data_IF_754888161241
#
_entry.id   IF_754888161241
#
_cell.length_a   1.000
_cell.length_b   1.000
_cell.length_c   1.000
_cell.angle_alpha   90.00
_cell.angle_beta   90.00
_cell.angle_gamma   90.00
#
_symmetry.space_group_name_H-M   'P 1'
#
loop_
_entity.id
_entity.type
_entity.pdbx_description
1 polymer ?
#
# COMPACT_ATOMS: atom_id res chain seq x y z
N UNK A 1 -1.65 -35.39 -7.29
CA UNK A 1 -1.63 -33.96 -6.39
C UNK A 1 -0.49 -33.07 -6.74
N UNK A 2 0.11 -32.10 -6.84
CA UNK A 2 0.48 -31.26 -6.84
C UNK A 2 0.87 -31.39 -5.06
N UNK A 3 2.50 -31.26 -5.10
CA UNK A 3 2.98 -30.91 -3.99
C UNK A 3 2.65 -29.42 -3.20
N UNK A 4 2.76 -29.08 -1.98
CA UNK A 4 2.88 -27.88 -1.76
C UNK A 4 3.82 -27.42 -2.03
N UNK A 5 3.32 -26.06 -2.82
CA UNK A 5 4.09 -24.65 -3.25
C UNK A 5 4.98 -23.76 -1.75
N UNK A 6 6.39 -24.80 -2.28
CA UNK A 6 7.50 -23.79 -0.88
C UNK A 6 7.82 -22.44 -1.27
N UNK A 7 7.68 -21.75 -0.13
CA UNK A 7 8.01 -20.27 -0.06
C UNK A 7 8.75 -19.91 1.21
N UNK A 8 9.61 -18.37 0.93
CA UNK A 8 10.63 -17.79 1.34
C UNK A 8 9.70 -16.85 1.74
N UNK A 9 9.74 -16.24 2.69
CA UNK A 9 9.23 -14.92 3.04
C UNK A 9 10.60 -13.44 3.11
N UNK A 10 10.88 -12.70 2.73
CA UNK A 10 12.24 -12.24 2.31
C UNK A 10 11.50 -10.17 3.25
N UNK A 11 11.88 -9.98 4.43
CA UNK A 11 11.60 -8.59 5.34
C UNK A 11 10.54 -8.99 5.80
N UNK A 12 10.31 -9.10 7.30
CA UNK A 12 9.61 -9.57 8.21
C UNK A 12 9.15 -8.08 8.49
N UNK A 13 8.44 -7.35 8.17
CA UNK A 13 7.70 -6.55 8.32
C UNK A 13 6.23 -6.76 8.31
N UNK A 14 5.64 -5.80 9.12
CA UNK A 14 3.98 -5.58 9.26
C UNK A 14 2.81 -6.25 7.77
N UNK A 15 3.39 -6.14 6.98
CA UNK A 15 2.99 -6.81 5.76
C UNK A 15 2.93 -8.01 5.38
N UNK A 16 4.50 -8.50 5.42
CA UNK A 16 4.75 -9.48 5.17
C UNK A 16 4.18 -10.85 6.53
N UNK A 17 4.00 -10.30 7.57
CA UNK A 17 3.53 -11.10 8.70
C UNK A 17 2.03 -11.51 8.20
N UNK A 18 1.03 -10.23 8.04
CA UNK A 18 -0.31 -10.91 7.63
C UNK A 18 -0.49 -11.70 7.00
N UNK A 19 0.31 -11.92 5.05
CA UNK A 19 0.62 -12.68 4.65
C UNK A 19 0.56 -13.80 4.89
N UNK A 20 1.80 -14.56 5.81
CA UNK A 20 2.16 -15.49 6.49
C UNK A 20 1.46 -16.20 7.53
N UNK A 21 0.32 -15.15 8.01
CA UNK A 21 -0.74 -15.53 8.57
C UNK A 21 -1.69 -16.59 7.75
N UNK A 22 -1.83 -16.66 6.28
CA UNK A 22 -2.42 -17.41 5.42
C UNK A 22 -2.31 -18.40 5.39
N UNK A 23 -1.04 -18.50 5.18
CA UNK A 23 -0.10 -19.73 5.39
C UNK A 23 -0.47 -20.51 6.43
N UNK A 24 -0.02 -20.09 7.31
CA UNK A 24 -0.57 -20.58 9.25
C UNK A 24 -1.56 -21.34 9.18
N UNK A 25 -2.85 -20.67 8.47
CA UNK A 25 -4.04 -21.19 8.53
C UNK A 25 -4.47 -22.19 7.46
N UNK A 26 -3.59 -22.90 6.11
CA UNK A 26 -3.98 -23.38 5.05
C UNK A 26 -2.30 -24.14 4.71
N UNK A 27 -1.86 -24.71 5.78
CA UNK A 27 -0.87 -25.27 5.38
C UNK A 27 -1.00 -26.41 4.52
N UNK A 28 -2.00 -27.13 3.99
CA UNK A 28 -2.28 -28.03 2.77
C UNK A 28 -1.85 -27.34 2.06
N UNK A 29 -1.56 -26.22 1.37
CA UNK A 29 -1.54 -25.87 0.04
C UNK A 29 -0.04 -25.26 0.11
N UNK A 30 0.44 -24.78 1.23
CA UNK A 30 2.12 -23.54 0.84
C UNK A 30 2.88 -24.26 2.19
N UNK A 31 3.99 -24.04 2.32
CA UNK A 31 4.99 -24.54 3.11
C UNK A 31 6.04 -23.19 3.28
N UNK A 32 6.04 -22.23 4.14
CA UNK A 32 6.73 -21.62 4.67
C UNK A 32 8.42 -22.57 4.93
N UNK A 33 9.27 -22.35 4.29
CA UNK A 33 10.70 -22.85 4.12
C UNK A 33 12.04 -21.77 4.58
N UNK A 34 11.59 -20.83 4.29
CA UNK A 34 12.62 -19.86 5.12
C UNK A 34 12.38 -18.42 5.01
N UNK A 35 12.67 -17.94 5.92
CA UNK A 35 13.00 -16.28 5.86
C UNK A 35 13.94 -15.15 6.53
N UNK A 36 13.74 -14.21 5.91
CA UNK A 36 15.26 -13.18 5.58
C UNK A 36 14.81 -12.32 6.30
N UNK A 37 15.34 -11.50 7.24
CA UNK A 37 15.76 -10.47 7.92
C UNK A 37 16.30 -9.89 8.27
N UNK A 38 17.17 -9.05 7.98
CA UNK A 38 18.72 -8.50 8.87
C UNK A 38 18.14 -8.32 10.75
N UNK A 39 16.91 -8.21 10.88
CA UNK A 39 17.42 -8.25 12.29
C UNK A 39 15.89 -9.76 12.47
N UNK A 40 17.01 -10.57 12.68
CA UNK A 40 16.57 -12.25 13.12
C UNK A 40 15.88 -12.56 14.59
N UNK A 41 15.30 -11.42 15.07
CA UNK A 41 14.50 -11.20 16.22
C UNK A 41 12.81 -11.17 15.86
N UNK A 42 13.04 -10.91 14.53
CA UNK A 42 11.47 -10.56 14.00
C UNK A 42 11.48 -12.00 13.28
N UNK A 43 12.05 -13.20 13.20
CA UNK A 43 12.01 -14.73 12.59
C UNK A 43 11.66 -15.27 13.93
N UNK A 44 11.36 -15.02 15.65
CA UNK A 44 10.89 -15.72 16.22
C UNK A 44 9.61 -16.36 16.93
N UNK A 45 8.93 -15.12 16.18
CA UNK A 45 7.60 -15.36 15.96
C UNK A 45 6.87 -16.92 14.40
N UNK A 46 7.98 -16.38 13.63
CA UNK A 46 7.61 -17.52 12.20
C UNK A 46 8.56 -18.88 12.40
N UNK A 47 9.32 -18.52 13.56
CA UNK A 47 10.02 -19.98 13.50
C UNK A 47 9.00 -20.71 14.48
N UNK A 48 8.11 -20.06 15.68
CA UNK A 48 7.24 -20.80 16.32
C UNK A 48 6.03 -21.68 15.57
N UNK A 49 5.74 -20.54 14.93
CA UNK A 49 4.51 -20.54 14.21
C UNK A 49 4.99 -21.79 13.12
N UNK A 50 5.96 -21.57 12.85
CA UNK A 50 6.00 -22.56 11.60
C UNK A 50 6.98 -23.87 11.38
N UNK A 51 7.13 -23.50 12.86
CA UNK A 51 8.73 -25.04 13.32
C UNK A 51 9.52 -24.52 12.36
N UNK A 52 10.05 -23.60 12.10
CA UNK A 52 11.47 -23.47 10.88
C UNK A 52 12.79 -23.88 11.62
N UNK A 53 13.55 -24.91 11.33
CA UNK A 53 14.64 -24.80 11.57
C UNK A 53 15.40 -23.36 11.84
N UNK A 54 16.77 -22.67 13.11
CA UNK A 54 16.91 -21.93 13.09
C UNK A 54 18.42 -21.85 11.59
N UNK A 55 18.53 -22.46 11.09
CA UNK A 55 19.17 -22.53 10.04
C UNK A 55 18.45 -22.34 8.46
N UNK A 56 17.28 -22.23 8.87
CA UNK A 56 16.07 -21.50 7.69
C UNK A 56 15.90 -20.03 7.88
N UNK A 57 16.34 -19.54 8.89
CA UNK A 57 16.48 -17.92 9.35
C UNK A 57 17.94 -17.26 8.65
N UNK A 58 18.05 -16.85 7.48
CA UNK A 58 19.29 -15.70 7.07
C UNK A 58 18.74 -13.92 7.35
N UNK A 59 19.99 -13.36 7.09
CA UNK A 59 20.35 -12.27 7.70
C UNK A 59 20.32 -11.46 6.33
N UNK A 60 20.27 -11.89 4.94
CA UNK A 60 20.74 -11.63 3.78
C UNK A 60 19.91 -12.51 2.55
N UNK A 61 19.32 -12.13 1.41
CA UNK A 61 18.88 -12.68 0.76
C UNK A 61 20.45 -13.42 -0.63
N UNK A 62 21.24 -13.05 0.04
CA UNK A 62 22.10 -13.69 -0.49
C UNK A 62 22.30 -15.14 0.00
N UNK A 63 22.66 -15.21 1.35
CA UNK A 63 22.60 -16.31 1.95
C UNK A 63 21.25 -17.38 1.84
N UNK A 64 20.54 -16.94 1.69
CA UNK A 64 19.23 -17.94 1.29
C UNK A 64 19.29 -18.30 0.10
N UNK A 65 20.10 -17.50 -1.24
CA UNK A 65 20.00 -18.03 -2.76
C UNK A 65 21.73 -18.86 -2.28
N UNK A 66 22.34 -18.92 -1.48
CA UNK A 66 23.49 -19.99 -1.54
C UNK A 66 23.42 -21.16 -1.15
N UNK A 67 21.83 -21.33 0.09
CA UNK A 67 21.61 -22.28 0.69
C UNK A 67 21.62 -23.61 0.12
N UNK A 68 20.86 -23.55 -0.99
CA UNK A 68 20.66 -24.63 -2.08
C UNK A 68 19.57 -25.64 -1.47
N UNK A 69 18.33 -24.43 -0.93
CA UNK A 69 16.97 -24.53 -0.25
C UNK A 69 16.23 -24.48 -1.59
N UNK A 70 15.27 -25.57 -1.72
CA UNK A 70 14.51 -26.14 -3.20
C UNK A 70 12.64 -24.83 -2.74
N UNK A 71 12.99 -24.05 -3.87
CA UNK A 71 11.67 -23.03 -3.29
C UNK A 71 11.04 -23.12 -4.53
N UNK A 72 9.79 -22.62 -4.83
CA UNK A 72 8.90 -22.53 -5.57
C UNK A 72 8.81 -20.63 -5.74
N UNK A 73 8.59 -20.14 -4.82
CA UNK A 73 8.57 -18.71 -4.62
C UNK A 73 8.59 -17.97 -3.52
N UNK A 74 8.93 -16.75 -3.65
CA UNK A 74 9.32 -15.67 -2.71
C UNK A 74 7.85 -14.86 -2.25
N UNK A 75 7.66 -14.44 -0.91
CA UNK A 75 6.92 -13.17 -0.20
C UNK A 75 7.70 -12.00 -0.06
N UNK A 76 7.93 -11.00 -0.96
CA UNK A 76 8.97 -9.92 -0.48
C UNK A 76 8.07 -8.42 -0.25
N UNK A 77 8.46 -8.29 1.19
CA UNK A 77 7.74 -6.71 1.87
C UNK A 77 8.74 -6.54 2.63
N UNK A 78 10.12 -5.99 1.98
CA UNK A 78 11.00 -5.47 2.06
C UNK A 78 10.19 -3.82 1.97
N UNK A 79 11.82 -2.74 2.57
CA UNK A 79 11.61 -1.52 2.22
C UNK A 79 11.37 -1.43 0.74
N UNK A 80 10.30 -0.54 -0.27
CA UNK A 80 10.74 -0.26 -1.53
C UNK A 80 11.85 -0.19 -2.17
N UNK A 81 12.81 0.55 -1.58
CA UNK A 81 14.30 0.59 -2.56
C UNK A 81 14.62 -1.10 -2.68
N UNK A 82 14.44 -1.84 -2.09
CA UNK A 82 14.56 -3.39 -2.46
C UNK A 82 13.83 -4.47 -3.26
N UNK A 83 13.12 -3.45 -3.53
CA UNK A 83 11.88 -4.83 -4.25
C UNK A 83 12.34 -4.90 -5.58
N UNK A 84 12.84 -4.58 -6.49
CA UNK A 84 14.02 -4.63 -7.77
C UNK A 84 14.44 -5.59 -7.85
N UNK A 85 15.76 -5.43 -6.40
CA UNK A 85 16.82 -6.52 -6.91
C UNK A 85 16.52 -7.67 -6.57
N UNK A 86 15.85 -7.50 -5.25
CA UNK A 86 15.14 -9.03 -4.79
C UNK A 86 13.99 -9.34 -5.29
N UNK A 87 13.23 -8.86 -6.42
CA UNK A 87 12.87 -9.53 -7.24
C UNK A 87 13.15 -10.26 -8.57
N UNK A 88 13.76 -9.22 -8.72
CA UNK A 88 14.95 -10.00 -10.31
C UNK A 88 15.52 -11.06 -9.91
N UNK A 89 16.22 -10.82 -8.39
CA UNK A 89 17.10 -11.98 -7.89
C UNK A 89 16.46 -13.41 -8.02
N UNK A 90 15.36 -13.44 -7.14
CA UNK A 90 14.66 -14.25 -7.06
C UNK A 90 13.53 -14.81 -7.88
N UNK A 91 13.90 -14.69 -9.46
CA UNK A 91 12.62 -15.10 -10.55
C UNK A 91 14.38 -15.63 -11.53
N UNK A 92 15.23 -15.04 -11.49
CA UNK A 92 16.94 -15.80 -11.94
C UNK A 92 17.16 -17.09 -11.18
N UNK A 93 16.54 -17.11 -10.08
CA UNK A 93 16.31 -18.46 -9.19
C UNK A 93 15.93 -19.25 -9.74
N UNK A 94 14.58 -19.20 -10.42
CA UNK A 94 13.66 -20.11 -10.63
C UNK A 94 12.52 -19.51 -9.94
N UNK A 95 12.20 -18.70 -8.68
CA UNK A 95 10.93 -18.78 -8.29
C UNK A 95 10.12 -17.62 -8.55
N UNK A 96 9.06 -17.87 -8.22
CA UNK A 96 7.80 -17.21 -8.49
C UNK A 96 7.54 -15.64 -7.25
N UNK A 97 6.94 -14.61 -7.53
CA UNK A 97 7.12 -13.42 -6.83
C UNK A 97 5.81 -13.05 -6.57
N UNK A 98 5.40 -13.15 -4.79
CA UNK A 98 4.64 -12.23 -4.55
C UNK A 98 5.19 -10.87 -3.98
N UNK A 99 4.89 -9.66 -4.40
CA UNK A 99 5.77 -8.28 -4.00
C UNK A 99 4.78 -7.62 -3.69
N UNK A 100 5.20 -6.84 -2.54
CA UNK A 100 4.60 -5.34 -2.43
C UNK A 100 4.87 -4.25 -3.50
N UNK A 101 3.85 -3.50 -2.80
CA UNK A 101 3.83 -2.12 -3.50
C UNK A 101 4.23 -1.51 -3.21
N UNK A 102 4.98 0.09 -3.77
CA UNK A 102 5.70 -0.20 -5.32
C UNK A 102 6.63 -1.18 -5.86
N UNK A 103 6.39 -1.79 -6.76
CA UNK A 103 7.01 -2.48 -7.68
C UNK A 103 8.51 -2.13 -7.41
N UNK A 104 8.96 -1.18 -8.07
CA UNK A 104 9.66 -0.28 -7.68
C UNK A 104 9.84 0.86 -7.65
N UNK A 105 11.74 1.67 -7.79
CA UNK A 105 11.42 3.28 -7.18
C UNK A 105 11.70 3.72 -8.78
N UNK A 106 11.96 3.82 -9.39
CA UNK A 106 12.07 4.21 -11.32
C UNK A 106 11.34 3.16 -12.16
N UNK A 107 11.32 3.75 -13.07
CA UNK A 107 10.30 3.57 -14.16
C UNK A 107 11.54 1.92 -14.92
N UNK A 108 12.74 2.37 -14.59
CA UNK A 108 13.65 1.71 -15.51
C UNK A 108 13.42 0.17 -14.85
N UNK A 109 13.47 0.18 -13.28
CA UNK A 109 13.19 -0.95 -12.22
C UNK A 109 12.00 -1.50 -12.34
N UNK A 110 10.82 -1.00 -12.66
CA UNK A 110 9.74 -1.68 -13.02
C UNK A 110 9.38 -1.98 -14.41
N UNK A 111 10.14 -1.46 -15.45
CA UNK A 111 10.34 -2.10 -16.76
C UNK A 111 10.68 -3.25 -16.83
N UNK A 112 12.06 -3.28 -15.80
CA UNK A 112 12.99 -4.81 -15.77
C UNK A 112 12.41 -5.43 -14.74
N UNK A 113 11.63 -5.56 -13.91
CA UNK A 113 10.53 -6.77 -13.37
C UNK A 113 9.84 -7.42 -14.42
N UNK A 114 9.32 -6.46 -14.97
CA UNK A 114 8.15 -7.27 -16.56
C UNK A 114 9.07 -7.83 -17.23
N UNK A 115 9.74 -7.76 -17.64
CA UNK A 115 11.16 -8.28 -18.53
C UNK A 115 11.69 -9.49 -18.33
N UNK A 116 12.72 -9.39 -16.88
CA UNK A 116 12.75 -10.43 -16.35
C UNK A 116 11.80 -11.41 -15.95
N UNK A 117 10.90 -11.11 -15.98
CA UNK A 117 9.38 -11.58 -15.55
C UNK A 117 9.03 -12.54 -17.14
N UNK A 118 9.03 -12.23 -18.07
CA UNK A 118 8.77 -12.79 -19.37
C UNK A 118 9.98 -13.74 -20.09
N UNK A 119 10.95 -13.16 -19.21
CA UNK A 119 12.43 -14.16 -19.89
C UNK A 119 12.64 -15.38 -19.17
N UNK A 120 12.30 -15.20 -17.70
CA UNK A 120 12.19 -16.44 -16.73
C UNK A 120 11.35 -17.10 -16.71
N UNK A 121 9.73 -16.80 -17.59
CA UNK A 121 8.60 -17.66 -17.21
C UNK A 121 8.44 -17.32 -16.28
N UNK A 122 8.38 -16.51 -14.94
CA UNK A 122 8.59 -16.22 -13.44
C UNK A 122 6.85 -15.70 -13.33
N UNK A 123 5.83 -15.65 -12.26
CA UNK A 123 4.79 -15.31 -12.25
C UNK A 123 5.44 -14.15 -11.32
N UNK A 124 5.32 -12.35 -11.20
CA UNK A 124 5.29 -11.64 -10.60
C UNK A 124 4.11 -11.26 -10.23
N UNK A 125 3.21 -11.49 -9.02
CA UNK A 125 1.83 -10.72 -8.40
C UNK A 125 2.04 -9.52 -7.39
N UNK A 126 1.84 -8.28 -8.09
CA UNK A 126 1.89 -7.02 -7.06
C UNK A 126 0.69 -7.18 -6.40
N UNK A 127 1.13 -6.96 -4.88
CA UNK A 127 0.07 -6.73 -4.03
C UNK A 127 -0.86 -5.71 -4.03
N UNK A 128 -1.36 -5.53 -5.16
CA UNK A 128 -2.75 -4.35 -5.54
C UNK A 128 -3.70 -5.27 -4.73
N UNK A 129 -3.96 -4.98 -3.42
CA UNK A 129 -5.22 -5.67 -2.36
C UNK A 129 -6.53 -5.13 -2.83
N UNK A 130 -6.82 -3.78 -3.25
CA UNK A 130 -8.02 -3.28 -3.35
C UNK A 130 -8.82 -3.74 -4.77
N UNK A 131 -7.93 -4.50 -5.70
CA UNK A 131 -8.60 -5.35 -6.89
C UNK A 131 -9.55 -7.00 -6.19
N UNK A 132 -8.82 -7.35 -4.91
CA UNK A 132 -9.00 -8.48 -3.66
C UNK A 132 -10.39 -8.13 -2.56
N UNK A 133 -10.25 -6.49 -2.49
CA UNK A 133 -11.50 -6.11 -1.43
C UNK A 133 -12.73 -5.88 -1.80
N UNK A 134 -13.87 -6.53 -1.24
CA UNK A 134 -15.04 -6.91 -1.64
C UNK A 134 -16.01 -5.50 -2.28
N UNK A 135 -15.82 -4.16 -1.46
CA UNK A 135 -16.00 -3.29 -1.89
C UNK A 135 -15.43 -2.37 -3.15
N UNK A 136 -14.12 -3.22 -3.61
CA UNK A 136 -13.81 -2.42 -4.87
C UNK A 136 -14.19 -3.28 -5.60
N UNK A 137 -14.23 -4.61 -5.26
CA UNK A 137 -15.15 -5.89 -6.39
C UNK A 137 -16.41 -5.36 -6.79
N UNK A 138 -17.39 -4.65 -5.53
CA UNK A 138 -18.52 -4.76 -6.40
C UNK A 138 -18.53 -3.17 -7.23
N UNK A 139 -17.75 -2.48 -7.01
CA UNK A 139 -17.58 -1.41 -7.88
C UNK A 139 -17.03 -1.53 -9.29
N UNK A 140 -16.58 -2.54 -9.03
CA UNK A 140 -15.99 -2.85 -10.29
C UNK A 140 -17.05 -4.09 -11.31
N UNK A 141 -17.35 -4.43 -10.42
CA UNK A 141 -19.39 -5.41 -11.19
C UNK A 141 -19.88 -4.31 -11.54
N UNK A 142 -20.43 -3.25 -10.69
CA UNK A 142 -21.70 -2.42 -11.09
C UNK A 142 -21.01 -1.78 -12.34
N UNK A 143 -20.19 -1.00 -12.21
CA UNK A 143 -19.47 -0.31 -13.48
C UNK A 143 -19.81 -1.15 -15.18
N UNK A 144 -19.47 -2.58 -14.70
CA UNK A 144 -19.78 -3.65 -16.12
C UNK A 144 -20.92 -3.71 -16.51
N UNK A 145 -21.79 -3.65 -15.56
CA UNK A 145 -23.28 -4.03 -15.38
C UNK A 145 -23.96 -2.84 -16.53
N UNK A 146 -24.70 -3.78 -17.97
CA UNK A 146 -24.98 -3.20 -18.76
C UNK A 146 -26.03 -1.76 -18.72
N UNK A 147 -26.75 -2.39 -17.71
CA UNK A 147 -27.89 -1.07 -17.45
C UNK A 147 -27.79 0.51 -17.24
N UNK A 148 -25.90 0.25 -16.39
CA UNK A 148 -25.10 0.99 -16.58
C UNK A 148 -24.81 2.05 -17.67
N UNK A 149 -24.83 1.35 -18.72
CA UNK A 149 -24.04 1.99 -20.13
C UNK A 149 -22.39 2.35 -19.58
N UNK A 150 -22.08 2.95 -20.76
CA UNK A 150 -20.76 3.48 -21.14
C UNK A 150 -20.55 4.24 -19.84
N UNK A 151 -19.16 4.09 -19.03
CA UNK A 151 -18.78 5.12 -18.31
C UNK A 151 -18.11 6.29 -19.17
N UNK A 152 -18.32 7.12 -18.55
CA UNK A 152 -18.04 8.39 -19.21
C UNK A 152 -16.83 9.82 -18.47
N UNK A 153 -17.04 8.95 -17.10
CA UNK A 153 -15.73 9.81 -16.24
C UNK A 153 -16.04 9.18 -14.62
N UNK A 154 -14.51 8.93 -14.16
CA UNK A 154 -14.43 8.42 -12.78
C UNK A 154 -13.52 9.69 -11.99
N UNK A 155 -13.66 10.20 -10.97
CA UNK A 155 -13.59 10.58 -10.40
C UNK A 155 -13.44 9.78 -8.88
N UNK A 156 -11.60 9.71 -8.18
CA UNK A 156 -11.24 8.84 -7.34
C UNK A 156 -10.38 9.27 -6.12
N UNK A 157 -11.21 9.40 -4.77
CA UNK A 157 -10.38 10.37 -3.52
C UNK A 157 -9.74 9.30 -2.76
N UNK A 158 -8.13 9.50 -2.61
CA UNK A 158 -7.64 8.77 -1.70
C UNK A 158 -7.45 9.91 -0.34
N UNK A 159 -8.49 9.98 0.80
CA UNK A 159 -7.88 10.71 2.21
C UNK A 159 -7.08 9.65 2.79
N UNK A 160 -6.04 10.50 2.97
CA UNK A 160 -4.76 9.63 3.50
C UNK A 160 -5.36 10.12 5.21
N UNK A 161 -5.84 10.91 5.69
CA UNK A 161 -5.81 11.43 6.85
C UNK A 161 -4.73 12.30 7.65
N UNK A 162 -4.70 13.17 8.47
CA UNK A 162 -4.24 14.18 8.85
C UNK A 162 -2.87 13.65 9.99
N UNK A 163 -3.39 12.69 10.81
CA UNK A 163 -2.58 12.08 11.94
C UNK A 163 -1.40 11.11 11.15
N UNK A 164 -2.30 9.94 10.03
CA UNK A 164 -1.31 9.28 8.79
C UNK A 164 -0.14 9.89 8.53
N UNK A 165 -0.81 11.09 8.04
CA UNK A 165 0.49 11.79 6.80
C UNK A 165 1.38 12.34 8.33
N UNK A 166 0.85 13.22 9.03
CA UNK A 166 1.66 13.76 10.35
C UNK A 166 3.03 12.50 10.73
N UNK A 167 2.21 11.16 11.00
CA UNK A 167 3.25 10.26 11.19
C UNK A 167 3.64 9.66 10.71
N UNK A 168 3.60 9.84 9.35
CA UNK A 168 4.63 8.75 8.46
C UNK A 168 5.10 9.10 7.33
N UNK A 169 4.61 10.30 6.83
CA UNK A 169 5.33 11.23 5.71
C UNK A 169 6.11 12.31 6.45
N UNK A 170 5.58 13.03 7.22
CA UNK A 170 5.91 14.08 7.71
C UNK A 170 7.50 14.20 8.93
N UNK A 171 6.73 13.26 9.44
CA UNK A 171 7.63 12.95 10.91
C UNK A 171 8.26 11.37 10.35
N UNK A 172 7.87 10.45 10.13
CA UNK A 172 8.43 9.77 9.69
C UNK A 172 9.65 9.35 8.84
N UNK A 173 10.06 8.18 8.53
CA UNK A 173 11.28 7.68 7.41
C UNK A 173 10.59 8.09 6.16
N UNK A 174 9.15 8.11 5.67
CA UNK A 174 8.52 8.80 4.17
C UNK A 174 9.21 9.84 4.26
N UNK A 175 9.27 11.03 4.83
CA UNK A 175 9.50 12.13 4.77
C UNK A 175 10.30 12.99 3.34
N UNK A 176 11.38 12.07 3.02
CA UNK A 176 12.20 12.73 2.10
C UNK A 176 12.07 11.97 0.56
N UNK A 177 11.67 12.18 -0.47
CA UNK A 177 11.36 12.07 -1.75
C UNK A 177 13.01 10.94 -1.84
N UNK A 178 14.34 11.71 -2.08
CA UNK A 178 15.04 10.94 -1.96
C UNK A 178 15.76 9.44 -1.43
N UNK A 179 14.66 9.44 -0.47
CA UNK A 179 15.27 8.18 -0.07
C UNK A 179 13.99 7.31 -0.01
N UNK A 180 13.00 7.76 -0.33
CA UNK A 180 11.52 6.98 -1.27
C UNK A 180 10.75 7.37 -2.31
N UNK A 181 9.93 6.88 -2.64
CA UNK A 181 9.18 7.33 -3.74
C UNK A 181 8.36 8.38 -3.04
N UNK A 182 7.59 9.26 -3.89
CA UNK A 182 6.70 10.60 -3.35
C UNK A 182 5.84 9.96 -2.46
N UNK A 183 5.00 10.45 -1.92
CA UNK A 183 3.41 10.31 -1.28
C UNK A 183 2.31 9.58 -2.08
N UNK A 184 2.13 10.33 -3.28
CA UNK A 184 1.20 10.12 -4.42
C UNK A 184 1.97 8.31 -4.73
N UNK A 185 2.82 8.60 -5.21
CA UNK A 185 3.07 7.07 -5.78
C UNK A 185 3.20 6.10 -4.49
N UNK A 186 3.30 6.40 -3.54
CA UNK A 186 3.87 5.22 -2.56
C UNK A 186 2.50 4.73 -1.71
N UNK A 187 1.34 6.00 -2.14
CA UNK A 187 -0.20 5.87 -1.49
C UNK A 187 -1.27 5.04 -2.81
N UNK A 188 -0.90 6.27 -3.75
CA UNK A 188 -1.76 6.37 -4.63
C UNK A 188 -1.71 5.86 -6.21
N UNK A 189 -0.92 4.60 -5.84
CA UNK A 189 -0.33 3.49 -6.96
C UNK A 189 -1.38 2.68 -6.96
N UNK A 190 -2.07 1.91 -5.68
CA UNK A 190 -3.42 1.54 -5.66
C UNK A 190 -4.51 1.83 -6.30
N UNK A 191 -4.07 3.14 -5.91
CA UNK A 191 -5.59 4.00 -6.79
C UNK A 191 -6.17 4.23 -8.05
N UNK A 192 -4.34 4.80 -8.76
CA UNK A 192 -4.45 4.74 -10.24
C UNK A 192 -4.68 3.19 -10.66
N UNK A 193 -3.87 2.27 -10.07
CA UNK A 193 -4.17 0.88 -10.44
C UNK A 193 -5.97 0.46 -10.44
N UNK A 194 -6.39 0.41 -9.42
CA UNK A 194 -7.98 0.89 -9.43
C UNK A 194 -9.16 1.38 -10.50
N UNK A 195 -8.40 2.76 -10.68
CA UNK A 195 -8.78 3.08 -11.55
C UNK A 195 -8.98 2.61 -13.33
N UNK A 196 -7.69 2.42 -13.50
CA UNK A 196 -7.25 1.53 -14.69
C UNK A 196 -7.93 0.28 -14.90
N UNK A 197 -8.03 -0.36 -13.99
CA UNK A 197 -9.01 -1.85 -13.60
C UNK A 197 -10.25 -1.30 -13.97
N UNK A 198 -11.06 -0.34 -13.12
CA UNK A 198 -12.25 0.30 -13.58
C UNK A 198 -12.61 0.70 -14.93
N UNK A 199 -11.75 1.14 -15.54
CA UNK A 199 -12.01 1.77 -16.88
C UNK A 199 -11.54 0.73 -18.03
N UNK A 200 -10.61 -0.06 -17.39
CA UNK A 200 -10.24 -1.19 -18.63
C UNK A 200 -9.49 -0.03 -20.01
N UNK A 201 -9.05 0.80 -19.63
CA UNK A 201 -8.72 2.05 -20.62
C UNK A 201 -7.32 2.05 -21.08
N UNK A 202 -6.80 2.70 -21.58
CA UNK A 202 -5.48 3.15 -22.37
C UNK A 202 -5.03 4.26 -21.87
N UNK A 203 -4.46 5.08 -20.91
CA UNK A 203 -3.98 6.10 -20.99
C UNK A 203 -3.37 7.32 -22.05
N UNK A 204 -4.18 8.20 -22.74
CA UNK A 204 -3.62 8.86 -24.05
C UNK A 204 -2.96 10.37 -22.92
N UNK A 205 -3.51 11.00 -22.73
CA UNK A 205 -2.77 11.89 -21.50
C UNK A 205 -3.27 11.87 -20.14
N UNK A 206 -1.90 12.84 -20.08
CA UNK A 206 -2.04 13.22 -18.10
C UNK A 206 -1.82 14.32 -17.77
N UNK A 207 -2.53 15.11 -16.80
CA UNK A 207 -2.23 16.18 -16.19
C UNK A 207 -2.25 16.10 -14.67
N UNK A 208 -0.98 16.51 -14.05
CA UNK A 208 -1.39 16.58 -12.51
C UNK A 208 -0.75 18.20 -12.20
N UNK A 209 -2.01 18.53 -11.18
CA UNK A 209 -1.72 19.39 -9.95
C UNK A 209 -0.91 19.15 -8.64
N UNK A 210 -0.47 19.31 -8.34
CA UNK A 210 0.59 18.96 -6.95
C UNK A 210 0.63 20.01 -6.15
N UNK A 211 0.62 20.52 -4.67
CA UNK A 211 1.57 21.14 -4.04
C UNK A 211 1.38 21.21 -2.01
N UNK A 212 2.27 21.41 -1.71
CA UNK A 212 2.05 21.76 -0.22
C UNK A 212 1.30 22.80 0.45
N UNK A 213 0.40 22.63 0.73
CA UNK A 213 -0.87 23.70 1.43
C UNK A 213 -0.57 24.08 2.86
N UNK A 214 -0.55 22.85 3.55
CA UNK A 214 -0.48 22.68 5.00
C UNK A 214 1.22 22.90 5.61
N UNK A 215 1.81 21.96 5.24
CA UNK A 215 3.20 21.26 5.93
C UNK A 215 4.15 22.62 5.48
N UNK A 216 4.65 23.82 5.58
CA UNK A 216 5.37 24.81 5.52
C UNK A 216 5.70 25.73 6.89
N UNK A 217 6.54 26.16 6.57
CA UNK A 217 7.22 27.20 7.95
C UNK A 217 6.07 28.18 7.97
N UNK A 218 5.60 28.85 6.61
CA UNK A 218 4.69 29.96 6.48
C UNK A 218 3.31 29.69 7.16
N UNK A 219 2.70 28.54 7.58
CA UNK A 219 1.58 27.84 8.36
C UNK A 219 1.67 27.88 10.17
N UNK A 220 3.07 28.07 10.29
CA UNK A 220 3.19 27.16 12.11
C UNK A 220 2.45 28.62 12.41
N UNK A 221 1.43 28.01 13.90
CA UNK A 221 1.31 28.77 14.41
C UNK A 221 2.28 29.60 15.35
N UNK A 222 2.01 31.18 15.29
CA UNK A 222 2.65 31.75 16.07
C UNK A 222 2.87 31.27 17.49
N UNK A 223 4.01 31.60 18.50
CA UNK A 223 4.78 30.71 19.66
C UNK A 223 4.80 29.18 19.40
N UNK A 224 5.02 28.81 17.87
CA UNK A 224 4.93 27.09 17.56
C UNK A 224 6.76 26.82 18.19
N UNK A 225 7.41 25.98 18.51
CA UNK A 225 8.71 25.67 18.34
C UNK A 225 8.63 24.16 18.12
N UNK A 226 10.26 24.04 17.68
CA UNK A 226 10.87 22.81 17.09
C UNK A 226 10.16 21.54 17.36
N UNK A 227 10.12 21.69 18.50
CA UNK A 227 9.40 20.22 19.05
C UNK A 227 8.02 20.22 20.00
N UNK A 228 7.18 19.49 20.05
CA UNK A 228 6.45 19.58 20.08
C UNK A 228 5.99 19.39 21.65
N UNK A 229 6.37 18.78 22.01
CA UNK A 229 6.86 18.69 24.29
C UNK A 229 7.23 19.56 24.89
N UNK A 230 7.71 20.97 23.82
CA UNK A 230 8.09 22.38 24.59
C UNK A 230 7.50 23.63 23.90
N UNK A 231 6.58 23.26 22.40
CA UNK A 231 5.60 23.64 22.23
C UNK A 231 4.22 24.42 22.81
N UNK A 232 4.02 26.22 22.85
CA UNK A 232 3.45 27.01 24.02
C UNK A 232 2.12 26.80 23.48
N UNK A 233 1.78 26.61 21.78
CA UNK A 233 0.73 26.33 21.17
C UNK A 233 0.42 24.91 21.14
N UNK A 234 1.04 23.42 21.63
CA UNK A 234 0.56 22.62 21.82
C UNK A 234 -0.76 22.09 21.75
N UNK A 235 -1.22 22.22 22.82
CA UNK A 235 -2.91 22.14 23.24
C UNK A 235 -3.50 21.86 21.88
N UNK A 236 -3.59 23.32 21.69
CA UNK A 236 -4.84 24.09 20.33
C UNK A 236 -4.07 23.57 19.08
N UNK A 237 -2.85 22.63 18.66
CA UNK A 237 -2.45 22.10 17.55
C UNK A 237 -2.88 21.24 17.07
N UNK A 238 -3.78 21.14 15.98
CA UNK A 238 -4.14 19.67 15.16
C UNK A 238 -3.55 18.62 14.93
N UNK A 239 -1.76 19.12 14.58
CA UNK A 239 -0.76 17.85 14.62
C UNK A 239 -0.05 17.92 15.77
N UNK A 240 -0.31 17.99 16.84
CA UNK A 240 0.02 17.60 18.40
C UNK A 240 0.55 16.29 18.08
N UNK A 241 2.17 15.90 18.50
CA UNK A 241 2.79 14.72 18.92
C UNK A 241 2.43 14.19 20.10
N UNK A 242 1.91 15.26 21.06
CA UNK A 242 1.72 15.02 22.24
C UNK A 242 0.20 14.04 22.55
N UNK A 243 -0.55 14.91 21.80
CA UNK A 243 -1.94 14.37 21.66
C UNK A 243 -1.90 13.04 20.83
N UNK A 244 -1.06 12.95 20.02
CA UNK A 244 -1.15 11.81 18.98
C UNK A 244 -0.73 10.54 19.64
N UNK A 245 0.68 10.72 20.24
CA UNK A 245 1.30 9.22 21.40
C UNK A 245 1.12 9.56 22.46
N UNK A 246 1.07 10.83 23.70
CA UNK A 246 1.28 10.23 24.54
C UNK A 246 -0.29 10.32 25.07
N UNK A 247 -1.00 11.27 24.34
CA UNK A 247 -2.56 10.98 25.22
C UNK A 247 -3.42 10.01 24.56
N UNK A 248 -3.68 10.23 23.20
CA UNK A 248 -4.59 9.22 22.59
C UNK A 248 -3.78 7.51 22.40
N UNK A 249 -2.27 7.46 22.42
CA UNK A 249 -1.38 6.25 22.47
C UNK A 249 -1.61 5.12 20.53
N UNK A 250 -1.67 6.45 19.94
CA UNK A 250 -1.84 6.06 18.89
C UNK A 250 -0.14 5.74 18.22
N UNK A 251 0.15 5.21 16.80
CA UNK A 251 1.26 4.97 16.40
C UNK A 251 2.30 4.76 16.95
N UNK A 252 2.25 4.07 18.39
CA UNK A 252 3.75 4.07 19.55
C UNK A 252 4.19 2.57 19.69
N UNK A 253 3.65 1.93 18.29
CA UNK A 253 4.22 0.47 18.69
C UNK A 253 5.71 0.04 18.30
N UNK A 254 5.97 0.86 17.41
CA UNK A 254 7.63 1.00 17.17
C UNK A 254 8.35 1.65 17.89
N UNK A 255 7.67 2.35 19.01
CA UNK A 255 8.95 2.78 20.33
C UNK A 255 9.34 2.04 21.25
N UNK A 256 10.77 2.04 21.74
CA UNK A 256 11.41 1.30 22.33
C UNK A 256 11.49 1.44 23.25
N UNK A 257 10.93 1.03 24.29
CA UNK A 257 11.25 1.33 25.55
C UNK A 257 12.94 1.32 26.23
N UNK A 258 13.41 1.87 27.21
CA UNK A 258 14.79 1.63 28.24
C UNK A 258 14.58 0.68 28.97
N UNK A 259 15.42 0.24 29.77
CA UNK A 259 15.37 -1.34 31.27
C UNK A 259 15.24 -0.30 32.19
N UNK A 260 13.54 -0.52 32.54
CA UNK A 260 13.10 0.08 33.88
C UNK A 260 12.42 1.40 33.55
N UNK A 261 11.78 1.70 32.09
CA UNK A 261 11.23 2.96 31.44
C UNK A 261 10.00 2.56 31.31
N UNK A 262 8.97 3.65 31.80
CA UNK A 262 7.38 3.20 32.10
C UNK A 262 7.10 3.55 30.33
N UNK A 263 6.04 3.32 29.67
CA UNK A 263 5.34 3.67 28.35
C UNK A 263 5.48 4.80 27.93
N UNK A 264 5.07 6.29 29.41
CA UNK A 264 4.69 7.40 29.43
C UNK A 264 6.55 7.74 29.21
N UNK A 265 6.98 7.86 29.85
CA UNK A 265 8.91 8.02 30.36
C UNK A 265 9.08 7.83 28.57
N UNK A 266 9.32 6.12 28.27
CA UNK A 266 9.24 6.26 27.03
C UNK A 266 9.14 6.79 25.40
N UNK A 267 7.62 7.51 25.88
CA UNK A 267 7.12 8.15 24.58
C UNK A 267 7.41 9.24 25.14
N UNK A 268 7.46 10.19 26.05
CA UNK A 268 7.99 11.45 26.11
C UNK A 268 9.48 12.04 25.97
N UNK A 269 10.31 10.78 25.79
CA UNK A 269 11.73 10.82 25.47
C UNK A 269 11.36 10.46 23.89
N UNK A 270 11.11 9.78 23.08
CA UNK A 270 10.83 9.44 22.04
C UNK A 270 10.51 10.84 21.01
N UNK A 271 9.56 11.61 21.79
CA UNK A 271 8.99 13.02 21.45
C UNK A 271 10.28 13.96 21.43
N UNK A 272 10.79 14.18 22.43
CA UNK A 272 12.31 14.91 22.53
C UNK A 272 13.12 14.74 21.42
N UNK A 273 13.66 12.79 21.77
CA UNK A 273 14.72 13.11 21.03
C UNK A 273 14.59 12.35 19.45
N UNK A 274 13.71 11.95 19.04
CA UNK A 274 13.74 11.42 17.87
C UNK A 274 12.54 12.70 16.82
N UNK A 275 12.58 11.93 15.69
CA UNK A 275 12.02 12.85 14.49
C UNK A 275 10.58 12.81 14.53
N UNK A 276 9.58 11.97 15.83
CA UNK A 276 8.47 11.67 15.71
C UNK A 276 8.11 12.71 16.86
N UNK A 277 9.10 13.68 17.39
CA UNK A 277 8.69 15.35 18.40
C UNK A 277 8.48 16.51 17.57
N UNK A 278 9.00 16.42 16.16
CA UNK A 278 9.45 17.52 15.47
C UNK A 278 7.91 18.15 15.08
N UNK A 279 8.17 19.38 14.91
CA UNK A 279 7.20 20.21 14.45
C UNK A 279 6.45 20.07 13.30
N UNK A 280 5.85 19.76 12.62
CA UNK A 280 4.97 19.39 10.86
C UNK A 280 5.47 20.75 10.40
N UNK A 281 5.46 22.00 11.01
CA UNK A 281 5.95 23.12 10.28
C UNK A 281 7.02 23.42 9.89
N UNK A 282 8.24 23.13 10.35
CA UNK A 282 9.06 23.01 10.49
C UNK A 282 10.49 21.77 10.49
N UNK A 283 9.64 20.78 10.11
CA UNK A 283 10.87 19.81 9.19
C UNK A 283 11.91 20.22 8.14
N UNK A 284 13.22 20.70 8.38
CA UNK A 284 13.71 21.21 7.46
C UNK A 284 13.80 20.25 5.86
N UNK A 285 13.93 18.98 6.82
CA UNK A 285 13.91 17.86 5.24
C UNK A 285 12.47 17.58 5.17
N UNK A 286 11.14 18.21 5.08
CA UNK A 286 10.35 17.79 4.61
C UNK A 286 10.08 18.73 3.14
N UNK A 287 9.74 17.62 2.09
CA UNK A 287 9.35 17.53 0.71
C UNK A 287 7.97 17.39 0.48
N UNK A 288 7.13 16.73 1.57
CA UNK A 288 6.06 16.26 1.24
C UNK A 288 5.10 17.17 0.70
N UNK A 289 4.53 16.56 -0.58
CA UNK A 289 3.02 17.14 -0.80
C UNK A 289 2.04 16.51 -0.57
N UNK A 290 0.72 17.31 0.25
CA UNK A 290 -0.28 17.26 1.00
C UNK A 290 -1.51 17.33 -0.06
N UNK A 291 -1.50 17.53 -0.87
CA UNK A 291 -2.36 17.33 -2.08
C UNK A 291 -1.69 17.38 -3.56
N UNK A 292 -2.58 16.40 -4.75
CA UNK A 292 -2.02 15.82 -5.90
C UNK A 292 -3.16 15.48 -6.50
N UNK A 293 -3.45 16.11 -7.55
CA UNK A 293 -4.74 15.41 -8.46
C UNK A 293 -4.06 15.53 -10.05
N UNK A 294 -4.18 13.97 -10.26
CA UNK A 294 -4.19 13.29 -11.38
C UNK A 294 -4.96 13.12 -12.40
N UNK A 295 -5.25 13.70 -13.27
CA UNK A 295 -6.23 13.40 -14.40
C UNK A 295 -5.59 13.08 -15.62
N UNK A 296 -6.27 12.22 -16.09
CA UNK A 296 -6.01 10.96 -17.28
C UNK A 296 -7.35 11.18 -18.14
N UNK A 297 -6.68 11.13 -19.13
CA UNK A 297 -7.78 11.10 -20.52
C UNK A 297 -7.66 9.95 -20.80
N UNK A 298 -8.55 8.92 -21.45
CA UNK A 298 -8.38 7.50 -22.15
C UNK A 298 -8.50 7.49 -23.52
N UNK A 299 -7.89 6.66 -24.35
CA UNK A 299 -8.19 7.09 -25.37
C UNK A 299 -9.47 6.16 -25.92
N UNK A 300 -10.58 6.19 -25.36
CA UNK A 300 -11.78 5.97 -25.31
C UNK A 300 -12.85 7.26 -25.38
N UNK A 301 -12.22 8.12 -24.88
CA UNK A 301 -12.52 9.39 -24.73
C UNK A 301 -13.31 9.84 -23.03
N UNK A 302 -12.88 8.41 -22.14
CA UNK A 302 -12.94 8.54 -20.60
C UNK A 302 -12.22 9.62 -20.32
N UNK A 303 -12.76 10.23 -18.87
CA UNK A 303 -11.84 11.00 -17.60
C UNK A 303 -11.74 10.28 -16.93
N UNK A 304 -10.83 10.53 -16.31
CA UNK A 304 -10.54 9.79 -14.99
C UNK A 304 -9.60 10.71 -14.05
N UNK A 305 -9.88 11.19 -12.72
CA UNK A 305 -9.26 11.72 -11.93
C UNK A 305 -8.84 10.50 -10.59
N UNK A 306 -7.33 10.90 -10.28
CA UNK A 306 -6.89 10.13 -8.89
C UNK A 306 -6.72 11.75 -8.02
N UNK A 307 -7.29 11.80 -6.92
CA UNK A 307 -6.93 13.31 -6.32
C UNK A 307 -6.48 12.72 -4.71
N UNK A 308 -4.97 12.80 -4.51
CA UNK A 308 -4.79 12.35 -2.86
C UNK A 308 -5.05 13.68 -1.90
N UNK A 309 -5.65 13.25 -0.99
CA UNK A 309 -6.18 14.58 0.08
C UNK A 309 -5.21 13.82 1.41
N UNK A 310 -3.61 14.42 1.93
CA UNK A 310 -3.42 14.13 3.37
C UNK A 310 -3.84 14.76 4.41
N UNK A 311 -4.99 16.10 4.94
CA UNK A 311 -4.98 16.58 5.80
C UNK A 311 -6.06 16.81 6.13
N UNK A 312 -7.34 15.24 5.69
CA UNK A 312 -8.69 14.98 6.29
C UNK A 312 -8.82 14.93 7.70
N UNK A 313 -9.68 14.59 8.06
CA UNK A 313 -10.16 13.70 9.30
C UNK A 313 -10.52 12.10 8.80
N UNK A 314 -11.05 12.15 7.56
CA UNK A 314 -11.51 11.37 7.07
C UNK A 314 -10.10 10.11 6.71
N UNK A 315 -10.16 8.57 7.06
CA UNK A 315 -9.21 7.92 6.62
C UNK A 315 -9.67 7.12 5.32
N UNK A 316 -10.45 7.52 4.29
CA UNK A 316 -11.39 6.25 3.33
C UNK A 316 -10.91 7.01 2.05
N UNK A 317 -11.26 6.18 0.81
CA UNK A 317 -11.50 6.80 -0.13
C UNK A 317 -13.17 6.88 -0.76
N UNK A 318 -13.30 7.82 -1.53
CA UNK A 318 -14.51 8.41 -2.54
C UNK A 318 -14.64 8.32 -3.37
N UNK A 319 -14.96 7.90 -4.55
CA UNK A 319 -15.26 7.51 -5.71
C UNK A 319 -16.67 7.69 -6.17
N UNK A 320 -17.00 8.35 -7.48
CA UNK A 320 -17.48 8.56 -7.98
C UNK A 320 -17.67 8.40 -9.32
N UNK A 321 -18.21 7.32 -10.53
CA UNK A 321 -18.47 7.01 -11.47
C UNK A 321 -19.42 7.60 -12.43
N UNK A 322 -19.76 7.90 -13.45
CA UNK A 322 -20.19 8.54 -14.01
C UNK A 322 -20.51 7.93 -15.13
N UNK A 323 -21.98 7.34 -15.72
CA UNK A 323 -21.86 5.92 -16.77
C UNK A 323 -23.10 6.54 -17.44
N UNK A 324 -23.25 6.36 -18.94
CA UNK A 324 -24.55 6.89 -19.34
C UNK A 324 -25.80 7.04 -18.77
N UNK A 325 -26.51 5.89 -18.02
CA UNK A 325 -27.24 5.42 -17.33
C UNK A 325 -27.46 5.81 -15.97
N UNK A 326 -26.83 5.91 -15.10
CA UNK A 326 -26.49 6.18 -14.32
C UNK A 326 -25.10 6.68 -13.18
N UNK A 327 -25.14 7.11 -11.99
CA UNK A 327 -24.44 7.87 -11.17
C UNK A 327 -24.19 6.72 -10.20
N UNK A 328 -22.60 6.35 -9.74
CA UNK A 328 -22.46 5.39 -8.96
C UNK A 328 -21.80 5.97 -7.64
N UNK A 329 -21.91 6.05 -6.88
CA UNK A 329 -21.07 7.10 -5.50
C UNK A 329 -20.76 5.72 -4.60
N UNK A 330 -19.48 6.04 -3.74
CA UNK A 330 -18.90 5.24 -3.19
C UNK A 330 -18.11 5.41 -1.91
N UNK A 331 -18.10 5.20 -0.43
CA UNK A 331 -17.14 5.48 0.56
C UNK A 331 -16.64 4.77 1.38
N UNK A 332 -16.87 3.30 0.64
CA UNK A 332 -15.66 2.31 1.65
C UNK A 332 -16.95 1.78 2.39
N UNK A 333 -18.30 2.59 2.98
CA UNK A 333 -18.88 1.97 3.68
C UNK A 333 -20.57 1.86 3.11
N UNK A 334 -20.80 2.53 2.05
CA UNK A 334 -21.68 2.53 1.12
C UNK A 334 -21.43 2.24 -0.64
N UNK A 335 -22.28 2.28 -1.13
CA UNK A 335 -22.03 2.13 -2.75
C UNK A 335 -23.85 2.01 -2.81
N UNK A 336 -23.54 3.85 -3.61
CA UNK A 336 -25.03 3.71 -4.17
C UNK A 336 -25.40 3.96 -5.33
N UNK A 337 -26.31 3.77 -5.86
CA UNK A 337 -26.95 3.67 -7.92
C UNK A 337 -27.76 4.06 -8.08
N UNK A 338 -27.70 5.80 -8.55
CA UNK A 338 -28.86 6.57 -8.99
C UNK A 338 -28.79 6.21 -10.50
N UNK A 339 -29.92 5.56 -10.64
CA UNK A 339 -30.28 5.65 -12.57
C UNK A 339 -30.57 7.24 -12.05
N UNK A 340 -30.54 7.20 -13.70
CA UNK A 340 -31.06 8.96 -14.68
C UNK A 340 -32.19 8.88 -15.08
N UNK A 341 -33.02 7.18 -15.00
CA UNK A 341 -34.51 7.29 -15.35
C UNK A 341 -34.79 7.29 -13.90
N UNK A 342 -36.07 8.31 -13.92
CA UNK A 342 -36.81 8.18 -12.77
C UNK A 342 -38.01 7.14 -12.12
N UNK A 343 -37.71 6.37 -13.03
CA UNK A 343 -38.81 5.17 -13.01
C UNK A 343 -38.06 3.28 -12.08
N UNK A 344 -36.80 3.94 -12.02
CA UNK A 344 -35.81 2.91 -11.73
C UNK A 344 -35.75 3.43 -10.23
N UNK A 345 -35.73 2.42 -9.30
CA UNK A 345 -35.60 2.63 -8.08
C UNK A 345 -33.66 2.57 -8.02
N UNK A 346 -33.22 3.64 -6.87
CA UNK A 346 -32.07 3.68 -6.44
C UNK A 346 -31.67 2.16 -6.03
N UNK A 347 -30.53 2.05 -6.13
CA UNK A 347 -29.76 0.74 -5.05
C UNK A 347 -28.60 0.98 -4.42
N UNK A 348 -28.62 0.69 -3.02
CA UNK A 348 -27.96 0.91 -2.08
C UNK A 348 -26.97 -0.39 -1.68
N UNK A 349 -25.75 -0.57 -1.52
CA UNK A 349 -25.35 -1.70 -0.74
C UNK A 349 -24.42 -1.65 0.38
N UNK A 350 -24.21 -2.20 1.25
CA UNK A 350 -23.66 -1.79 2.61
C UNK A 350 -22.45 -2.81 2.71
N UNK A 351 -20.82 -1.75 2.92
CA UNK A 351 -19.96 -2.64 3.35
C UNK A 351 -19.27 -2.05 4.87
N UNK A 352 -20.02 -1.71 5.23
CA UNK A 352 -19.47 -1.19 6.89
C UNK A 352 -19.03 -2.18 7.95
N UNK A 353 -19.39 -3.24 7.29
CA UNK A 353 -18.93 -4.75 7.92
C UNK A 353 -17.28 -4.89 7.57
N UNK A 354 -16.98 -4.11 6.31
CA UNK A 354 -15.45 -4.49 6.26
C UNK A 354 -14.72 -2.73 6.85
N UNK A 355 -14.96 -2.48 7.49
CA UNK A 355 -14.43 -1.29 8.24
C UNK A 355 -13.75 -1.70 9.50
N UNK A 356 -12.63 -1.73 9.68
CA UNK A 356 -11.95 -2.00 10.98
C UNK A 356 -11.81 -3.64 11.12
N UNK A 357 -11.95 -4.15 9.92
CA UNK A 357 -12.09 -6.01 9.95
C UNK A 357 -10.29 -5.82 9.84
N UNK A 358 -9.10 -6.83 10.21
CA UNK A 358 -8.01 -6.85 10.30
C UNK A 358 -8.08 -7.45 8.24
N UNK A 359 -6.66 -7.50 8.15
CA UNK A 359 -6.64 -7.92 6.61
C UNK A 359 -7.01 -7.52 5.46
N UNK A 360 -7.45 -6.26 5.61
CA UNK A 360 -8.16 -5.41 4.48
C UNK A 360 -9.40 -6.28 4.20
N UNK A 361 -10.13 -6.38 5.34
CA UNK A 361 -11.68 -7.39 4.84
C UNK A 361 -11.20 -8.77 4.45
N UNK A 362 -10.23 -9.74 4.44
CA UNK A 362 -9.61 -10.64 3.76
C UNK A 362 -9.00 -10.95 2.32
N UNK A 363 -9.09 -9.44 1.56
CA UNK A 363 -8.29 -9.22 0.71
C UNK A 363 -7.05 -9.50 0.86
N UNK A 364 -5.89 -8.98 1.79
CA UNK A 364 -4.60 -9.36 2.38
C UNK A 364 -4.26 -11.13 1.95
N UNK A 365 -5.44 -12.02 2.32
CA UNK A 365 -5.42 -13.84 2.06
C UNK A 365 -5.60 -13.89 0.82
N UNK A 366 -6.93 -13.30 -0.07
CA UNK A 366 -7.02 -13.74 -1.25
C UNK A 366 -6.00 -13.64 -2.32
N UNK A 367 -5.39 -12.47 -2.14
CA UNK A 367 -4.09 -12.38 -2.75
C UNK A 367 -3.12 -13.52 -2.65
N UNK A 368 -2.66 -13.74 -1.87
CA UNK A 368 -1.82 -14.67 -1.14
C UNK A 368 -2.01 -15.94 -1.66
N UNK A 369 -3.87 -16.36 -1.22
CA UNK A 369 -4.57 -17.54 -2.04
C UNK A 369 -4.16 -17.85 -3.64
N UNK A 370 -4.52 -16.89 -4.26
CA UNK A 370 -4.41 -16.57 -5.89
C UNK A 370 -3.20 -16.82 -6.64
N UNK A 371 -1.96 -16.44 -5.53
CA UNK A 371 -0.40 -16.61 -5.92
C UNK A 371 -0.45 -17.88 -5.92
N UNK A 372 -0.89 -19.06 -4.83
CA UNK A 372 -0.40 -20.20 -4.51
C UNK A 372 -0.75 -21.05 -5.23
N UNK A 373 -2.49 -20.27 -5.69
CA UNK A 373 -3.11 -21.60 -6.38
C UNK A 373 -2.98 -21.65 -8.08
N UNK A 374 -2.36 -19.85 -8.41
CA UNK A 374 -1.88 -19.67 -9.83
C UNK A 374 -0.31 -20.98 -10.15
N UNK A 375 0.24 -20.40 -8.91
CA UNK A 375 1.54 -21.87 -9.05
C UNK A 375 1.35 -23.51 -9.13
N UNK A 376 0.01 -23.91 -8.27
CA UNK A 376 -0.17 -24.99 -8.06
C UNK A 376 -0.58 -25.63 -9.07
N UNK A 377 -1.92 -25.15 -9.90
CA UNK A 377 -2.17 -25.09 -10.82
C UNK A 377 -1.20 -25.23 -11.97
N UNK A 378 -0.43 -24.57 -12.18
CA UNK A 378 -0.03 -24.23 -13.73
C UNK A 378 -0.14 -23.40 -14.07
N UNK A 379 -1.32 -22.42 -14.11
CA UNK A 379 -1.92 -21.49 -14.95
C UNK A 379 -0.84 -20.08 -15.13
N UNK A 380 -0.19 -19.89 -14.24
CA UNK A 380 0.53 -19.10 -14.28
C UNK A 380 -0.21 -17.78 -13.92
N UNK A 381 -1.56 -17.14 -13.64
CA UNK A 381 -2.21 -16.18 -13.97
C UNK A 381 -2.66 -15.82 -12.88
N UNK A 382 -2.21 -14.34 -12.11
CA UNK A 382 -3.61 -13.73 -11.40
C UNK A 382 -4.08 -12.16 -11.72
N UNK A 383 -5.12 -11.82 -10.67
CA UNK A 383 -5.61 -10.50 -11.21
C UNK A 383 -4.51 -9.41 -11.18
N UNK A 384 -3.25 -9.11 -10.59
CA UNK A 384 -2.31 -8.15 -10.40
C UNK A 384 -1.14 -8.76 -11.02
N UNK A 385 -0.46 -9.35 -12.32
CA UNK A 385 0.65 -9.44 -12.57
C UNK A 385 1.26 -8.05 -12.67
N UNK A 386 2.39 -7.85 -12.58
CA UNK A 386 3.43 -7.52 -12.76
C UNK A 386 3.43 -6.19 -14.10
N UNK A 387 2.60 -7.27 -15.15
CA UNK A 387 2.81 -6.58 -16.34
C UNK A 387 1.42 -5.67 -16.85
N UNK A 388 -0.09 -5.79 -15.90
CA UNK A 388 -0.72 -4.61 -15.31
C UNK A 388 -0.20 -3.62 -14.56
N UNK A 389 0.19 -3.74 -13.47
CA UNK A 389 0.64 -3.05 -13.06
C UNK A 389 1.70 -2.22 -12.98
N UNK A 390 2.54 -2.37 -14.17
CA UNK A 390 3.33 -1.42 -14.95
C UNK A 390 3.02 -0.24 -15.25
N UNK A 391 1.57 -0.29 -15.82
CA UNK A 391 0.98 0.93 -16.49
C UNK A 391 0.15 2.01 -15.25
N UNK A 392 -0.24 1.67 -13.59
CA UNK A 392 -0.27 2.62 -12.83
C UNK A 392 1.12 2.73 -12.26
N UNK A 393 1.83 2.44 -12.24
CA UNK A 393 3.56 2.98 -11.85
C UNK A 393 4.20 3.53 -13.13
N UNK A 394 3.62 3.20 -14.04
CA UNK A 394 4.20 4.60 -14.96
C UNK A 394 3.25 6.00 -14.99
N UNK A 395 1.89 5.63 -14.64
CA UNK A 395 1.46 7.13 -14.60
C UNK A 395 1.56 7.66 -13.44
N UNK A 396 2.13 7.26 -11.92
CA UNK A 396 2.61 8.19 -11.45
C UNK A 396 3.72 8.42 -11.36
N UNK A 397 4.56 8.06 -11.94
CA UNK A 397 5.87 8.23 -12.74
C UNK A 397 5.98 9.71 -13.30
N UNK A 398 5.13 9.65 -14.33
CA UNK A 398 4.61 10.82 -15.04
C UNK A 398 3.78 11.57 -14.70
N UNK A 399 3.44 11.67 -13.52
CA UNK A 399 2.56 12.34 -12.66
C UNK A 399 3.76 13.48 -11.99
N UNK A 400 4.87 12.84 -11.59
CA UNK A 400 5.97 13.86 -10.95
C UNK A 400 6.29 14.28 -11.58
N UNK A 401 6.28 14.69 -12.88
CA UNK A 401 7.04 15.62 -13.75
C UNK A 401 6.15 16.68 -14.00
#
# INVERSE_FOLDING_TARGET
MHGKVKIAAVGLGNRTCKYLRYLEEHRESAELVAVVDPDLSKADWAREAFSLPSEHCFRAFDELTASGLQLDACIIGTPDLYHHELAVGAMRHGWHVLLEKPMGQTEEQCRDIVEVSLETGRVVTVCYILRYHPYFMKLKELSADSRMGKILSVKHIERVGRDRTAHTFVRGPWNMKEMNTTVFFTKCCHDVDFVLWLTGGQVESIKSEKGTRIFTSANAPAGSSDRCVRCAVEQTCPYSAVDLYLRRKDWIKGFVAKPGETQEEMIVRMLDESRYGRCVYACPENDVIDRQSVVMEMTDGVKAEVIMECVTDEKDRYTVIECENAVITGDESFIEVTYKAPSVPQEKYDFQWTRGMELHAGADHQVVKEFIDSIASGELQTRTPSSEALASHLICFRAEI
#
